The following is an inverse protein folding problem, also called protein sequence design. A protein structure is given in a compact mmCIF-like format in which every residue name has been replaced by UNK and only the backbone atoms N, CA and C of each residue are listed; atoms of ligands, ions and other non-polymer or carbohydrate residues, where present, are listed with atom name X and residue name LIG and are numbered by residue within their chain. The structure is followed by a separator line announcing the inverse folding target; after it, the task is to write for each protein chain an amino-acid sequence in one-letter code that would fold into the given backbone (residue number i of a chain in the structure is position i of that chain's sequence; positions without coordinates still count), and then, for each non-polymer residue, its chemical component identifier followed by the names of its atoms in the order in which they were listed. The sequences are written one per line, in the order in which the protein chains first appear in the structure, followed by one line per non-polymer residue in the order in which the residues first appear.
data_IF_820805793470
#
_entry.id   IF_820805793470
#
_cell.length_a   1.000
_cell.length_b   1.000
_cell.length_c   1.000
_cell.angle_alpha   90.00
_cell.angle_beta   90.00
_cell.angle_gamma   90.00
#
_symmetry.space_group_name_H-M   'P 1'
#
loop_
_entity.id
_entity.type
_entity.pdbx_description
1 polymer ?
#
# COMPACT_ATOMS: atom_id res chain seq x y z
N UNK A 1 -7.76 20.86 5.41
CA UNK A 1 -7.09 21.37 6.50
C UNK A 1 -5.39 21.69 5.59
N UNK A 2 -5.33 22.83 5.38
CA UNK A 2 -3.80 23.62 5.11
C UNK A 2 -3.11 23.25 5.71
N UNK A 3 -1.76 22.39 5.52
CA UNK A 3 -0.34 22.21 6.00
C UNK A 3 0.38 23.31 6.74
N UNK A 4 1.32 23.49 7.33
CA UNK A 4 1.78 24.49 7.73
C UNK A 4 2.74 25.14 6.75
N UNK A 5 2.74 25.39 5.42
CA UNK A 5 3.03 25.86 4.12
C UNK A 5 2.29 26.36 3.31
N UNK A 6 0.89 26.18 3.53
CA UNK A 6 -0.01 26.83 2.79
C UNK A 6 -0.85 26.18 2.08
N UNK A 7 -0.24 24.71 1.71
CA UNK A 7 -0.53 23.51 0.66
C UNK A 7 -1.59 22.73 0.84
N UNK A 8 -2.48 22.29 0.42
CA UNK A 8 -3.17 21.13 0.42
C UNK A 8 -3.42 20.02 -0.19
N UNK A 9 -3.03 19.02 -0.10
CA UNK A 9 -2.94 17.74 -0.54
C UNK A 9 -4.92 17.43 -0.56
N UNK A 10 -5.02 17.39 -2.68
CA UNK A 10 -6.24 16.20 -2.32
C UNK A 10 -6.28 15.76 -2.39
N UNK A 11 -7.30 14.76 -1.59
CA UNK A 11 -7.69 13.64 -0.78
C UNK A 11 -7.74 12.22 -2.24
N UNK A 12 -8.18 12.81 -3.13
CA UNK A 12 -8.03 12.07 -4.96
C UNK A 12 -6.79 11.69 -5.29
N UNK A 13 -6.06 12.37 -4.95
CA UNK A 13 -4.39 12.40 -4.99
C UNK A 13 -3.56 11.06 -4.13
N UNK A 14 -4.49 10.92 -2.84
CA UNK A 14 -3.89 9.98 -1.96
C UNK A 14 -4.55 8.71 -2.18
N UNK A 15 -6.30 9.02 -2.41
CA UNK A 15 -6.25 7.50 -2.77
C UNK A 15 -6.16 6.85 -4.51
N UNK A 16 -5.18 7.68 -5.15
CA UNK A 16 -4.65 7.22 -5.98
C UNK A 16 -3.36 6.50 -6.03
N UNK A 17 -2.67 7.29 -5.32
CA UNK A 17 -1.18 6.64 -4.32
C UNK A 17 -1.46 5.67 -3.67
N UNK A 18 -2.71 5.73 -3.04
CA UNK A 18 -2.75 4.41 -1.60
C UNK A 18 -2.51 3.25 -1.91
N UNK A 19 -2.50 2.70 -3.24
CA UNK A 19 -2.19 1.46 -3.93
C UNK A 19 -0.81 0.94 -3.30
N UNK A 20 0.23 2.15 -4.09
CA UNK A 20 1.42 2.16 -3.86
C UNK A 20 1.91 2.33 -2.66
N UNK A 21 1.22 3.00 -1.57
CA UNK A 21 1.64 3.34 -0.35
C UNK A 21 1.33 2.14 0.30
N UNK A 22 0.44 1.15 0.32
CA UNK A 22 0.32 -0.04 0.56
C UNK A 22 1.07 -1.30 0.46
N UNK A 23 1.65 -0.83 -0.70
CA UNK A 23 2.68 -2.10 -1.08
C UNK A 23 4.54 -1.80 -1.24
N UNK A 24 4.73 -0.55 -1.28
CA UNK A 24 5.48 0.16 -1.04
C UNK A 24 6.01 0.44 0.03
N UNK A 25 5.20 1.28 0.70
CA UNK A 25 5.50 2.32 1.79
C UNK A 25 6.14 1.91 3.05
N UNK A 26 6.00 2.90 3.99
CA UNK A 26 6.49 2.78 5.32
C UNK A 26 5.99 3.60 6.71
N UNK A 27 5.78 2.73 7.68
CA UNK A 27 5.95 3.81 9.04
C UNK A 27 7.00 4.44 9.61
N UNK A 28 7.58 6.04 9.19
CA UNK A 28 8.67 6.24 10.03
C UNK A 28 8.27 6.89 11.22
N UNK A 29 9.42 6.96 12.28
CA UNK A 29 9.78 8.09 13.10
C UNK A 29 10.38 9.43 12.77
N UNK A 30 9.47 10.70 12.08
CA UNK A 30 9.71 12.03 12.38
C UNK A 30 10.57 12.33 10.60
N UNK A 31 10.07 11.30 10.04
CA UNK A 31 10.90 11.46 8.41
C UNK A 31 12.24 11.10 8.47
N UNK A 32 12.77 10.57 9.37
CA UNK A 32 14.23 11.01 9.68
C UNK A 32 14.92 9.83 8.64
N UNK A 33 14.79 8.45 8.31
CA UNK A 33 15.17 7.68 7.44
C UNK A 33 15.69 8.29 6.01
N UNK A 34 14.55 9.37 5.83
CA UNK A 34 14.41 10.56 4.68
C UNK A 34 16.02 11.45 5.08
N UNK A 35 15.26 12.38 5.92
CA UNK A 35 16.35 13.01 6.55
C UNK A 35 18.02 12.81 6.49
N UNK A 36 18.34 11.80 7.20
CA UNK A 36 19.75 11.38 7.63
C UNK A 36 20.07 9.57 7.52
N UNK A 37 19.43 9.31 6.16
CA UNK A 37 19.71 7.94 5.67
C UNK A 37 19.88 6.84 6.93
N UNK A 38 18.83 7.10 7.92
CA UNK A 38 18.97 6.40 9.57
C UNK A 38 17.37 5.50 9.46
N UNK A 39 18.06 4.13 8.97
CA UNK A 39 17.15 3.17 8.81
C UNK A 39 16.63 2.58 9.90
N UNK A 40 16.85 3.05 10.95
CA UNK A 40 16.19 2.46 13.01
C UNK A 40 14.78 3.51 12.80
N UNK A 41 15.11 4.21 11.75
CA UNK A 41 13.73 5.35 11.91
C UNK A 41 12.91 4.74 11.18
N UNK A 42 12.85 3.62 10.34
CA UNK A 42 11.85 2.69 9.80
C UNK A 42 10.82 2.21 10.50
N UNK A 43 10.16 2.16 11.60
CA UNK A 43 9.42 1.58 12.44
C UNK A 43 7.94 0.91 13.16
N UNK A 44 7.98 0.87 10.95
CA UNK A 44 6.44 -0.31 10.49
C UNK A 44 5.97 -0.33 9.33
N UNK A 45 5.02 -0.86 9.22
CA UNK A 45 4.65 -0.80 7.53
C UNK A 45 2.65 -0.60 7.72
N UNK A 46 2.66 0.13 6.66
CA UNK A 46 0.97 0.24 6.68
C UNK A 46 0.74 -1.30 6.52
N UNK A 47 -0.91 -1.40 6.61
CA UNK A 47 -1.86 -2.39 6.32
C UNK A 47 -2.87 -1.97 5.80
N UNK A 48 -3.56 -0.91 6.00
CA UNK A 48 -4.76 -0.21 5.39
C UNK A 48 -4.95 0.94 5.56
N UNK A 49 -5.14 1.63 4.20
CA UNK A 49 -5.90 2.81 4.11
C UNK A 49 -7.06 3.16 4.27
N UNK A 50 -7.63 4.04 4.53
CA UNK A 50 -9.10 4.05 4.43
C UNK A 50 -9.69 5.62 4.65
N UNK A 51 -10.11 6.36 3.37
CA UNK A 51 -11.00 7.40 2.96
C UNK A 51 -12.15 7.49 3.71
N UNK A 52 -12.32 8.81 4.77
CA UNK A 52 -13.77 8.77 5.08
C UNK A 52 -14.71 9.79 4.33
N UNK A 53 -15.87 10.04 4.66
CA UNK A 53 -16.75 11.43 3.98
C UNK A 53 -16.57 12.75 4.59
N UNK A 54 -16.13 12.50 5.87
CA UNK A 54 -15.52 13.54 6.51
C UNK A 54 -13.98 14.08 5.86
N UNK A 55 -13.70 13.85 4.87
CA UNK A 55 -12.46 13.82 4.24
C UNK A 55 -11.05 13.83 4.91
N UNK A 56 -10.96 12.96 5.93
CA UNK A 56 -10.00 12.39 6.15
C UNK A 56 -9.46 11.10 5.97
N UNK A 57 -8.10 10.81 6.34
CA UNK A 57 -7.00 9.74 6.04
C UNK A 57 -6.74 9.13 7.01
N UNK A 58 -7.58 7.64 6.90
CA UNK A 58 -7.05 6.90 7.84
C UNK A 58 -5.76 5.92 7.28
N UNK A 59 -4.98 5.68 8.30
CA UNK A 59 -3.93 4.51 8.36
C UNK A 59 -3.94 3.70 9.10
N UNK A 60 -3.93 2.26 9.10
CA UNK A 60 -3.68 1.46 10.13
C UNK A 60 -2.29 0.74 9.55
N UNK A 61 -1.41 0.54 10.64
CA UNK A 61 -0.22 -0.26 10.49
C UNK A 61 0.18 -1.19 11.83
N UNK A 62 1.36 -1.91 11.50
CA UNK A 62 2.05 -2.25 12.82
C UNK A 62 3.70 -2.14 12.48
N UNK A 63 3.71 -1.97 14.21
CA UNK A 63 5.10 -1.16 14.43
C UNK A 63 6.50 -2.38 15.10
N UNK A 64 7.07 -2.42 14.14
CA UNK A 64 8.43 -3.65 14.74
C UNK A 64 8.47 -4.19 15.95
N UNK A 65 8.45 -5.18 16.09
CA UNK A 65 8.53 -5.69 18.19
C UNK A 65 10.08 -5.39 18.55
N UNK A 66 10.76 -5.36 17.74
CA UNK A 66 12.10 -5.31 17.95
C UNK A 66 13.07 -4.01 17.39
N UNK A 67 12.28 -3.09 17.37
CA UNK A 67 12.89 -1.83 16.77
C UNK A 67 12.56 -1.06 17.96
N UNK A 68 13.80 -0.14 18.70
CA UNK A 68 13.58 0.64 19.74
C UNK A 68 13.12 2.01 19.59
N UNK A 69 13.27 2.60 18.65
CA UNK A 69 12.44 3.38 17.96
C UNK A 69 10.75 3.33 18.23
N UNK A 70 10.31 2.18 17.50
CA UNK A 70 9.32 1.80 17.60
C UNK A 70 8.71 1.37 18.93
N UNK A 71 9.28 0.65 19.76
CA UNK A 71 8.69 0.63 21.08
C UNK A 71 8.93 1.57 21.82
N UNK A 72 9.33 2.58 21.99
CA UNK A 72 9.53 3.99 22.32
C UNK A 72 8.35 4.87 22.22
N UNK A 73 7.60 4.95 20.77
CA UNK A 73 6.55 5.83 20.16
C UNK A 73 5.24 4.43 20.40
N UNK A 74 5.33 3.81 20.69
CA UNK A 74 4.64 2.83 21.44
C UNK A 74 3.74 2.70 22.93
N UNK A 75 5.13 3.17 23.53
CA UNK A 75 4.86 3.40 24.94
C UNK A 75 4.53 4.66 25.13
N UNK A 76 4.70 5.60 23.79
CA UNK A 76 4.26 6.93 24.63
C UNK A 76 2.47 7.03 24.05
N UNK A 77 2.49 6.62 22.91
CA UNK A 77 0.93 6.09 22.86
C UNK A 77 0.22 5.12 23.71
N UNK A 78 0.26 4.15 24.32
CA UNK A 78 0.23 3.60 25.36
C UNK A 78 -0.26 4.77 26.92
N UNK A 79 0.73 5.62 27.02
CA UNK A 79 0.68 6.76 27.82
C UNK A 79 -0.05 7.72 27.92
N UNK A 80 -1.08 7.66 27.06
CA UNK A 80 -1.75 8.80 26.05
C UNK A 80 -1.20 10.15 25.71
N UNK A 81 -0.55 9.89 25.02
CA UNK A 81 0.71 10.82 24.45
C UNK A 81 -0.33 11.57 22.93
N UNK A 82 -0.77 12.90 23.30
CA UNK A 82 -1.79 13.81 22.60
C UNK A 82 -0.61 14.77 21.39
N UNK A 83 0.63 14.73 22.07
CA UNK A 83 1.57 15.62 20.82
C UNK A 83 2.29 14.90 19.94
N UNK A 84 2.24 13.23 19.52
CA UNK A 84 2.15 12.77 18.42
C UNK A 84 0.67 12.68 17.25
N UNK A 85 1.03 13.65 16.22
CA UNK A 85 0.70 13.44 14.89
C UNK A 85 1.29 12.55 13.79
N UNK A 86 0.58 12.71 12.95
CA UNK A 86 0.77 12.36 11.59
C UNK A 86 1.30 13.04 10.56
N UNK A 87 2.33 12.65 9.73
CA UNK A 87 2.50 13.40 8.46
C UNK A 87 2.95 12.55 7.55
N UNK A 88 2.17 12.73 5.98
CA UNK A 88 2.12 12.23 5.21
C UNK A 88 3.74 12.63 4.42
N UNK A 89 4.77 11.90 3.93
CA UNK A 89 5.86 11.89 2.90
C UNK A 89 5.43 11.17 1.54
N UNK A 90 6.66 11.66 1.20
CA UNK A 90 7.01 11.55 -0.58
C UNK A 90 6.97 12.93 -1.43
N UNK A 91 6.81 12.32 -2.27
CA UNK A 91 7.20 13.19 -3.81
C UNK A 91 6.12 14.08 -4.30
N UNK A 92 5.91 15.19 -4.48
CA UNK A 92 4.66 16.02 -5.30
C UNK A 92 5.18 15.95 -6.62
N UNK A 93 4.43 15.35 -7.73
CA UNK A 93 4.33 15.03 -9.17
C UNK A 93 3.89 16.13 -9.68
N UNK A 94 2.85 16.44 -9.04
CA UNK A 94 1.89 17.82 -9.69
C UNK A 94 1.18 18.95 -8.54
N UNK A 95 1.57 19.55 -8.69
CA UNK A 95 1.10 20.88 -7.75
C UNK A 95 0.04 22.10 -8.81
N UNK A 96 -1.07 22.49 -8.45
CA UNK A 96 -1.13 23.93 -9.08
C UNK A 96 -1.90 24.77 -8.13
N UNK A 97 -0.78 25.78 -8.08
CA UNK A 97 -1.44 26.92 -6.73
C UNK A 97 -0.91 26.20 -6.06
N UNK A 98 -1.54 26.16 -4.64
CA UNK A 98 -1.75 25.80 -3.29
C UNK A 98 -2.30 24.51 -2.85
N UNK A 99 -2.62 23.55 -4.27
CA UNK A 99 -3.28 22.82 -4.29
C UNK A 99 -2.49 20.90 -5.12
N UNK A 100 -1.95 20.37 -4.28
CA UNK A 100 -1.18 18.89 -5.07
C UNK A 100 -2.29 17.97 -5.06
N UNK A 101 -2.03 17.99 -6.10
CA UNK A 101 -2.98 17.48 -6.93
C UNK A 101 -2.69 15.73 -7.29
N UNK A 102 -1.45 15.25 -7.70
CA UNK A 102 -0.77 14.23 -8.09
C UNK A 102 0.79 14.05 -6.60
N UNK A 103 0.71 12.64 -6.05
CA UNK A 103 1.25 12.61 -5.04
C UNK A 103 2.30 11.13 -5.39
N UNK A 104 3.48 11.21 -4.69
CA UNK A 104 4.19 9.64 -4.94
C UNK A 104 3.77 9.77 -2.91
N UNK A 105 2.76 8.72 -2.79
CA UNK A 105 2.87 8.93 -1.54
C UNK A 105 3.65 7.26 -0.73
N UNK A 106 4.75 7.42 -0.17
CA UNK A 106 6.08 6.32 0.17
C UNK A 106 5.93 6.05 1.90
N UNK A 107 5.33 7.19 2.40
CA UNK A 107 5.24 6.69 4.05
C UNK A 107 4.08 7.43 4.59
N UNK A 108 4.29 7.75 5.97
CA UNK A 108 3.69 8.45 7.12
C UNK A 108 4.50 8.10 7.77
N UNK A 109 4.97 9.31 8.42
CA UNK A 109 5.65 9.55 9.83
C UNK A 109 4.45 9.63 11.23
N UNK A 110 4.97 9.05 12.09
CA UNK A 110 4.77 9.53 13.33
C UNK A 110 5.35 10.34 13.60
N UNK A 111 5.18 11.86 14.38
CA UNK A 111 5.97 12.89 14.88
C UNK A 111 5.54 13.95 15.59
N UNK A 112 6.25 14.36 16.32
CA UNK A 112 5.78 15.44 17.29
C UNK A 112 5.84 16.86 16.42
N UNK A 113 6.01 16.71 15.55
CA UNK A 113 6.02 18.18 14.36
C UNK A 113 5.42 18.06 12.52
N UNK A 114 3.97 17.14 12.93
CA UNK A 114 3.88 16.92 11.74
C UNK A 114 3.56 18.48 10.79
N UNK A 115 3.43 18.43 9.59
CA UNK A 115 3.66 19.48 8.53
C UNK A 115 1.78 19.98 8.70
N UNK A 116 0.86 19.01 8.89
CA UNK A 116 -0.68 19.45 9.16
C UNK A 116 -0.86 19.49 11.17
N UNK A 117 -0.78 20.59 11.87
CA UNK A 117 -0.91 20.24 13.13
C UNK A 117 -2.61 19.99 13.62
N UNK A 118 -3.06 20.01 12.79
CA UNK A 118 -4.72 19.21 12.56
C UNK A 118 -4.51 17.44 13.04
N UNK A 119 -3.64 17.07 12.76
CA UNK A 119 -3.01 15.84 13.14
C UNK A 119 -2.08 15.11 14.28
N UNK A 120 -2.04 16.39 15.23
CA UNK A 120 -2.10 16.17 16.72
C UNK A 120 -2.56 15.57 17.04
N UNK A 121 -2.75 14.23 18.00
CA UNK A 121 -3.38 13.46 18.91
C UNK A 121 -4.26 12.43 18.33
N UNK A 122 -4.23 12.67 17.11
CA UNK A 122 -4.53 11.65 15.82
C UNK A 122 -4.26 10.13 15.94
N UNK A 123 -2.98 9.88 16.56
CA UNK A 123 -2.17 8.79 16.55
C UNK A 123 -2.41 7.97 17.86
N UNK A 124 -3.37 7.05 17.44
CA UNK A 124 -3.94 6.06 18.52
C UNK A 124 -3.80 4.82 18.54
N UNK A 125 -3.49 3.65 19.44
CA UNK A 125 -4.17 2.17 19.24
C UNK A 125 -5.30 2.54 19.06
N UNK A 126 -5.75 1.43 18.27
CA UNK A 126 -7.26 1.23 18.14
C UNK A 126 -7.38 -0.69 18.57
N UNK A 127 -8.17 -0.13 19.64
CA UNK A 127 -8.56 -1.93 20.21
C UNK A 127 -9.23 -2.33 18.86
N UNK A 128 -9.02 -3.87 18.24
CA UNK A 128 -9.37 -4.39 17.46
C UNK A 128 -10.80 -4.15 16.72
N UNK A 129 -11.64 -4.34 18.43
CA UNK A 129 -13.07 -4.27 18.09
C UNK A 129 -13.74 -2.90 17.70
N UNK A 130 -13.05 -1.68 18.08
CA UNK A 130 -13.31 -0.40 17.93
C UNK A 130 -13.16 -0.43 16.22
N UNK A 131 -11.98 -0.78 15.71
CA UNK A 131 -11.44 -1.12 14.46
C UNK A 131 -12.68 -1.23 13.36
N UNK A 132 -12.83 -2.89 13.86
CA UNK A 132 -13.40 -3.66 13.02
C UNK A 132 -15.30 -2.64 13.28
N UNK A 133 -15.47 -2.81 14.24
CA UNK A 133 -16.72 -1.40 14.08
C UNK A 133 -16.96 -0.43 13.02
N UNK A 134 -15.75 0.45 13.00
CA UNK A 134 -15.43 0.97 12.29
C UNK A 134 -15.22 1.43 10.86
N UNK A 135 -14.59 0.21 10.63
CA UNK A 135 -14.68 -0.38 8.86
C UNK A 135 -16.19 -1.02 9.09
N UNK A 136 -17.18 -1.53 9.57
CA UNK A 136 -18.12 -1.80 9.33
C UNK A 136 -19.64 -0.54 9.14
N UNK A 137 -19.18 0.49 10.21
CA UNK A 137 -19.83 1.88 9.80
C UNK A 137 -19.76 2.48 8.59
N UNK A 138 -18.59 2.57 7.76
CA UNK A 138 -17.96 3.30 6.33
C UNK A 138 -19.36 2.32 5.24
N UNK A 139 -19.09 1.12 5.88
CA UNK A 139 -20.35 0.31 4.48
C UNK A 139 -22.02 1.24 5.41
N UNK A 140 -22.52 1.68 5.78
CA UNK A 140 -23.46 1.61 6.36
C UNK A 140 -23.90 3.48 6.79
N UNK A 141 -24.44 4.12 6.24
CA UNK A 141 -24.62 5.71 6.58
C UNK A 141 -25.08 6.24 7.26
N UNK A 142 -23.80 6.53 8.90
CA UNK A 142 -24.48 6.78 9.89
C UNK A 142 -23.47 7.83 10.40
N UNK A 143 -24.02 9.08 11.19
CA UNK A 143 -23.28 10.39 11.21
C UNK A 143 -22.11 9.95 11.91
N UNK A 144 -21.67 11.25 12.25
CA UNK A 144 -20.09 11.84 12.75
C UNK A 144 -19.76 11.63 14.35
N UNK A 145 -21.32 11.35 14.88
CA UNK A 145 -21.71 11.69 16.67
C UNK A 145 -21.35 10.24 16.76
N UNK A 146 -21.83 9.15 15.81
CA UNK A 146 -22.12 8.20 16.49
C UNK A 146 -20.27 7.71 16.43
N UNK A 147 -19.69 7.93 15.54
CA UNK A 147 -18.28 7.69 14.81
C UNK A 147 -16.98 7.98 16.39
N UNK A 148 -17.46 9.22 16.87
CA UNK A 148 -16.98 10.18 17.88
C UNK A 148 -17.20 9.25 19.10
N UNK A 149 -18.54 8.86 19.09
CA UNK A 149 -18.78 8.41 20.65
C UNK A 149 -18.21 7.00 20.68
N UNK A 150 -17.79 6.18 19.61
CA UNK A 150 -17.41 4.90 19.45
C UNK A 150 -15.99 4.83 19.65
N UNK A 151 -15.56 5.65 19.00
CA UNK A 151 -13.79 6.07 19.85
C UNK A 151 -13.68 6.48 21.23
N UNK A 152 -14.38 7.58 21.50
CA UNK A 152 -14.56 7.92 22.82
C UNK A 152 -14.71 6.77 23.79
N UNK A 153 -15.93 5.79 23.91
CA UNK A 153 -16.38 4.82 24.77
C UNK A 153 -15.05 3.76 24.62
N UNK A 154 -14.24 4.40 24.51
CA UNK A 154 -12.97 3.44 24.26
C UNK A 154 -11.60 3.82 25.14
N UNK A 155 -11.75 5.35 25.62
CA UNK A 155 -10.95 5.81 26.33
C UNK A 155 -11.55 7.29 27.05
N UNK A 156 -11.77 6.62 28.46
CA UNK A 156 -11.92 7.43 29.52
C UNK A 156 -13.08 7.54 30.47
N UNK A 157 -12.94 6.58 31.55
CA UNK A 157 -13.58 6.45 32.87
C UNK A 157 -14.44 8.06 32.89
N UNK A 158 -15.83 7.99 33.48
CA UNK A 158 -16.28 8.73 34.29
C UNK A 158 -16.12 10.30 34.76
N UNK A 159 -16.83 10.91 34.16
CA UNK A 159 -17.70 11.99 35.02
C UNK A 159 -16.94 12.85 35.93
N UNK A 160 -16.43 13.95 36.45
CA UNK A 160 -16.27 15.14 37.58
C UNK A 160 -16.46 16.57 36.71
N UNK A 161 -17.88 16.50 37.22
CA UNK A 161 -18.39 18.54 37.34
C UNK A 161 -17.66 19.09 37.73
N UNK A 162 -17.14 20.12 37.45
CA UNK A 162 -16.47 21.06 38.28
C UNK A 162 -17.40 22.62 38.33
N UNK A 163 -18.01 22.38 39.68
CA UNK A 163 -18.51 23.87 40.11
C UNK A 163 -17.61 24.60 40.95
N UNK A 164 -17.63 25.76 40.22
CA UNK A 164 -16.89 26.57 41.26
C UNK A 164 -17.51 27.32 42.23
N UNK A 165 -17.05 27.44 43.86
CA UNK A 165 -17.43 28.53 44.54
C UNK A 165 -16.31 28.64 45.83
N UNK A 166 -16.18 29.79 45.76
CA UNK A 166 -15.20 31.03 46.21
C UNK A 166 -15.23 30.86 48.17
N UNK A 167 -14.49 31.16 48.58
CA UNK A 167 -14.09 31.73 50.25
C UNK A 167 -14.41 31.34 51.11
N UNK A 168 -14.01 30.45 52.22
CA UNK A 168 -13.47 31.17 53.29
C UNK A 168 -13.47 30.05 54.91
N UNK A 169 -12.37 30.20 55.72
CA UNK A 169 -12.60 30.06 56.95
C UNK A 169 -12.30 28.75 57.16
N UNK A 170 -11.04 28.14 57.74
CA UNK A 170 -10.10 27.53 58.85
C UNK A 170 -11.21 27.69 60.28
N UNK A 171 -11.95 26.46 60.56
CA UNK A 171 -11.62 26.27 61.96
C UNK A 171 -11.89 24.53 62.19
N UNK A 172 -10.85 23.87 62.70
CA UNK A 172 -10.87 22.52 63.11
C UNK A 172 -11.83 21.74 64.13
N UNK A 173 -12.73 20.79 63.17
CA UNK A 173 -13.39 20.11 64.17
C UNK A 173 -12.74 18.48 63.75
N UNK A 174 -12.23 17.94 65.08
CA UNK A 174 -11.68 16.07 64.77
C UNK A 174 -12.79 15.59 65.53
N UNK A 175 -13.46 15.21 64.19
CA UNK A 175 -14.72 14.10 65.00
C UNK A 175 -13.84 13.10 64.83
N UNK A 176 -13.95 11.85 65.22
CA UNK A 176 -13.48 10.62 65.83
C UNK A 176 -14.43 9.92 64.65
N UNK A 177 -13.39 8.97 63.92
CA UNK A 177 -14.44 7.88 62.93
C UNK A 177 -15.36 7.25 63.34
N UNK A 178 -15.17 7.21 64.87
CA UNK A 178 -16.75 6.44 65.35
C UNK A 178 -17.62 6.95 65.47
N UNK A 179 -17.96 8.31 65.00
CA UNK A 179 -19.26 9.13 64.89
C UNK A 179 -19.53 8.91 63.59
N UNK A 180 -18.98 8.11 62.40
CA UNK A 180 -19.97 8.30 61.20
C UNK A 180 -19.72 6.62 61.23
N UNK A 181 -20.02 5.79 61.67
CA UNK A 181 -20.50 4.57 62.16
C UNK A 181 -21.99 4.16 62.91
N UNK A 182 -22.65 5.34 62.79
CA UNK A 182 -23.72 5.21 64.06
C UNK A 182 -24.49 5.51 62.84
N UNK A 183 -25.07 4.11 62.60
CA UNK A 183 -26.64 3.53 61.72
C UNK A 183 -27.39 4.39 61.03
N UNK A 184 -27.11 4.56 60.00
CA UNK A 184 -28.06 5.31 58.84
C UNK A 184 -28.26 4.02 58.05
N UNK A 185 -29.77 3.53 58.32
CA UNK A 185 -30.37 2.50 57.37
C UNK A 185 -30.23 2.63 55.61
N UNK A 186 -29.45 3.91 55.12
CA UNK A 186 -29.34 4.13 54.06
C UNK A 186 -28.12 3.93 53.46
N UNK A 187 -27.17 3.39 54.31
CA UNK A 187 -25.52 3.12 54.19
C UNK A 187 -25.78 2.01 53.62
N UNK A 188 -26.48 0.96 54.16
CA UNK A 188 -26.97 -0.54 54.15
C UNK A 188 -27.22 -0.68 52.32
N UNK A 189 -28.01 0.31 52.30
CA UNK A 189 -28.85 0.56 50.76
C UNK A 189 -27.60 0.97 49.69
N UNK A 190 -26.70 1.66 49.72
CA UNK A 190 -25.51 1.78 49.31
C UNK A 190 -24.30 0.96 49.10
N UNK A 191 -24.09 -0.24 49.78
CA UNK A 191 -23.51 -1.42 49.84
C UNK A 191 -23.98 -2.78 48.87
N UNK A 192 -25.55 -2.40 48.56
CA UNK A 192 -26.02 -3.24 47.28
C UNK A 192 -25.04 -4.03 46.30
N UNK A 193 -23.77 -4.28 46.20
CA UNK A 193 -23.42 -5.13 44.99
C UNK A 193 -24.06 -5.85 44.27
N UNK A 194 -25.45 -6.36 44.81
CA UNK A 194 -26.18 -7.65 43.58
C UNK A 194 -26.28 -6.66 42.50
N UNK A 195 -26.62 -5.37 42.13
CA UNK A 195 -26.84 -5.02 40.79
C UNK A 195 -25.85 -4.84 40.06
N UNK A 196 -24.54 -4.78 40.38
CA UNK A 196 -23.00 -4.70 39.64
C UNK A 196 -22.61 -6.31 39.44
N UNK A 197 -22.70 -7.12 40.29
CA UNK A 197 -22.64 -8.39 40.03
C UNK A 197 -23.54 -9.31 39.21
N UNK A 198 -24.69 -8.52 39.09
CA UNK A 198 -25.98 -8.99 37.93
C UNK A 198 -25.24 -8.22 36.57
N UNK A 199 -25.27 -7.18 36.71
CA UNK A 199 -24.86 -6.71 35.35
C UNK A 199 -23.13 -7.03 34.85
N UNK A 200 -21.90 -7.69 35.57
CA UNK A 200 -20.99 -8.34 35.23
C UNK A 200 -21.20 -9.79 35.00
N UNK A 201 -22.28 -10.57 35.51
CA UNK A 201 -22.50 -11.77 35.11
C UNK A 201 -23.37 -12.18 33.66
N UNK A 202 -23.72 -10.59 33.62
CA UNK A 202 -24.46 -10.84 31.85
C UNK A 202 -23.85 -10.37 30.78
N UNK A 203 -22.49 -9.28 31.06
CA UNK A 203 -21.52 -8.83 30.68
C UNK A 203 -20.34 -10.04 30.12
N UNK A 204 -20.18 -11.11 31.13
CA UNK A 204 -19.58 -11.93 31.07
C UNK A 204 -20.18 -13.72 30.24
N UNK A 205 -21.40 -13.08 30.39
CA UNK A 205 -22.33 -14.41 29.43
C UNK A 205 -22.56 -13.86 28.02
N UNK A 206 -22.60 -12.71 27.33
CA UNK A 206 -22.64 -11.80 26.72
C UNK A 206 -21.36 -12.12 25.47
N UNK A 207 -20.25 -12.26 26.49
CA UNK A 207 -18.49 -12.39 26.09
C UNK A 207 -18.52 -13.65 25.47
N UNK A 208 -19.13 -14.75 26.84
CA UNK A 208 -19.12 -16.39 26.26
C UNK A 208 -19.76 -16.52 24.70
N UNK A 209 -20.83 -16.14 24.54
CA UNK A 209 -21.87 -16.16 23.44
C UNK A 209 -20.94 -15.79 22.29
N UNK A 210 -20.24 -13.98 22.39
CA UNK A 210 -19.09 -14.09 21.17
C UNK A 210 -18.21 -14.96 20.82
N UNK A 211 -17.52 -15.48 22.05
CA UNK A 211 -16.39 -16.41 21.65
C UNK A 211 -16.73 -17.46 21.15
N UNK A 212 -17.89 -18.16 21.38
CA UNK A 212 -18.58 -19.14 20.30
C UNK A 212 -18.64 -18.42 19.38
N UNK A 213 -19.31 -17.86 18.88
CA UNK A 213 -20.02 -17.02 17.77
C UNK A 213 -17.97 -16.67 17.06
N UNK A 214 -17.21 -16.83 17.58
CA UNK A 214 -16.25 -16.23 16.78
C UNK A 214 -15.39 -17.92 16.47
N UNK A 215 -15.35 -18.37 17.23
CA UNK A 215 -15.09 -20.08 17.44
C UNK A 215 -15.15 -20.72 15.59
N UNK A 216 -17.51 -20.34 16.08
CA UNK A 216 -17.76 -20.89 14.74
C UNK A 216 -17.12 -20.43 13.43
N UNK A 217 -17.34 -19.13 13.23
CA UNK A 217 -16.72 -18.21 11.98
C UNK A 217 -15.41 -18.68 11.75
N UNK A 218 -14.43 -18.89 12.61
CA UNK A 218 -12.75 -19.26 12.33
C UNK A 218 -13.12 -20.81 11.61
N UNK A 219 -14.18 -21.74 12.45
CA UNK A 219 -13.84 -22.98 11.95
C UNK A 219 -14.52 -22.74 9.94
N UNK A 220 -15.78 -21.79 9.87
CA UNK A 220 -16.16 -21.99 8.90
C UNK A 220 -15.14 -21.45 7.83
N UNK A 221 -14.18 -20.44 8.43
CA UNK A 221 -13.17 -19.66 7.07
C UNK A 221 -12.43 -21.09 7.22
N UNK A 222 -11.69 -21.83 8.10
CA UNK A 222 -10.55 -22.85 8.04
C UNK A 222 -11.50 -24.25 6.71
N UNK A 223 -12.54 -24.05 6.96
CA UNK A 223 -13.33 -25.08 5.62
C UNK A 223 -12.85 -24.21 4.23
N UNK A 224 -13.28 -23.36 4.20
CA UNK A 224 -13.11 -22.49 2.93
C UNK A 224 -11.43 -22.43 2.70
N UNK A 225 -10.86 -21.91 3.82
CA UNK A 225 -9.39 -21.97 2.98
C UNK A 225 -8.89 -23.43 2.59
N UNK A 226 -9.53 -24.31 3.35
CA UNK A 226 -9.11 -26.19 3.00
C UNK A 226 -9.81 -26.00 1.61
N UNK A 227 -11.07 -25.95 1.46
CA UNK A 227 -11.24 -25.94 -0.34
C UNK A 227 -11.31 -25.05 -1.12
N UNK A 228 -9.90 -24.06 -0.82
CA UNK A 228 -9.23 -23.16 -1.67
C UNK A 228 -7.92 -23.87 -2.00
N UNK A 229 -7.37 -24.52 -1.00
CA UNK A 229 -5.96 -25.03 -1.26
C UNK A 229 -5.83 -26.40 -1.76
N UNK A 230 -7.34 -26.80 -1.84
CA UNK A 230 -7.47 -28.10 -2.69
C UNK A 230 -7.71 -27.49 -4.14
N UNK A 231 -8.51 -26.53 -4.46
CA UNK A 231 -8.92 -25.91 -5.91
C UNK A 231 -7.48 -25.94 -6.35
N UNK A 232 -6.44 -24.45 -5.84
CA UNK A 232 -5.11 -24.78 -6.02
C UNK A 232 -4.34 -25.83 -6.14
N UNK A 233 -4.34 -26.68 -5.73
CA UNK A 233 -3.70 -28.10 -5.88
C UNK A 233 -4.14 -28.39 -7.36
N UNK A 234 -5.15 -28.69 -7.70
CA UNK A 234 -5.87 -28.78 -8.68
C UNK A 234 -5.38 -27.81 -9.61
N UNK A 235 -5.42 -26.98 -9.85
CA UNK A 235 -5.15 -25.97 -11.23
C UNK A 235 -3.49 -26.40 -11.45
N UNK A 236 -2.88 -26.12 -9.98
CA UNK A 236 -1.26 -26.80 -10.26
C UNK A 236 -0.72 -27.75 -11.09
N UNK A 237 -1.54 -28.83 -10.94
CA UNK A 237 -1.89 -30.28 -11.18
C UNK A 237 -2.04 -30.19 -12.76
N UNK A 238 -3.39 -29.40 -13.23
CA UNK A 238 -3.30 -29.37 -14.56
C UNK A 238 -2.49 -28.44 -15.56
N UNK A 239 -1.87 -27.44 -14.87
CA UNK A 239 -0.58 -26.51 -15.69
C UNK A 239 0.26 -27.16 -15.89
N UNK A 240 0.62 -27.97 -14.90
CA UNK A 240 1.95 -29.35 -15.01
C UNK A 240 1.52 -30.10 -15.92
N UNK A 241 0.04 -30.57 -16.48
CA UNK A 241 -0.47 -31.50 -17.68
C UNK A 241 -0.16 -30.79 -18.66
N UNK A 242 -0.51 -29.19 -18.53
CA UNK A 242 -0.17 -28.79 -19.96
C UNK A 242 1.00 -28.67 -20.23
N UNK A 243 2.08 -28.28 -19.09
CA UNK A 243 3.62 -27.88 -19.68
C UNK A 243 4.15 -29.35 -20.48
N UNK A 244 3.66 -30.26 -19.72
CA UNK A 244 4.13 -31.87 -20.34
C UNK A 244 3.41 -31.80 -21.74
N UNK A 245 2.61 -31.56 -22.21
CA UNK A 245 1.65 -31.18 -23.09
C UNK A 245 2.41 -30.26 -23.95
N UNK A 246 2.51 -29.26 -23.91
CA UNK A 246 3.67 -28.36 -24.38
C UNK A 246 4.65 -28.95 -25.01
N UNK A 247 5.42 -29.40 -23.82
CA UNK A 247 6.65 -29.72 -24.01
C UNK A 247 6.73 -30.96 -25.89
N UNK A 248 5.70 -31.69 -25.04
CA UNK A 248 6.05 -33.11 -26.09
C UNK A 248 4.99 -32.38 -27.73
N UNK A 249 4.22 -31.56 -27.49
CA UNK A 249 3.92 -31.30 -28.87
C UNK A 249 5.15 -29.87 -29.71
N UNK A 250 5.60 -29.03 -28.88
CA UNK A 250 7.18 -28.83 -29.19
C UNK A 250 8.30 -29.70 -29.16
N UNK A 251 8.31 -31.12 -28.95
CA UNK A 251 9.42 -31.76 -29.31
C UNK A 251 8.89 -32.56 -30.65
N UNK A 252 7.23 -32.72 -30.53
CA UNK A 252 7.02 -33.11 -31.69
C UNK A 252 7.72 -32.31 -33.35
N UNK A 253 7.17 -31.12 -33.20
CA UNK A 253 7.54 -29.80 -33.79
C UNK A 253 8.96 -29.43 -34.42
N UNK A 254 9.75 -30.17 -33.42
CA UNK A 254 11.05 -30.23 -33.37
C UNK A 254 11.78 -31.42 -34.16
N UNK A 255 10.98 -32.85 -34.07
CA UNK A 255 11.10 -33.42 -35.48
C UNK A 255 10.82 -33.79 -36.40
N UNK A 256 9.56 -33.06 -36.61
CA UNK A 256 9.18 -32.51 -37.70
C UNK A 256 9.94 -31.10 -38.46
N UNK A 257 11.21 -31.86 -39.67
CA UNK A 257 11.96 -31.03 -40.09
C UNK A 257 11.04 -30.84 -41.16
N UNK A 258 10.33 -30.02 -41.07
CA UNK A 258 9.17 -28.77 -42.40
C UNK A 258 10.36 -27.49 -42.25
N UNK A 259 10.87 -27.65 -43.62
CA UNK A 259 11.35 -26.14 -44.12
C UNK A 259 10.31 -25.22 -44.15
N UNK A 260 10.80 -24.25 -43.04
CA UNK A 260 9.63 -23.61 -43.03
C UNK A 260 9.75 -22.34 -43.68
N UNK A 261 9.30 -22.44 -44.74
CA UNK A 261 9.24 -21.35 -45.97
C UNK A 261 9.97 -19.72 -45.87
N UNK A 262 9.50 -19.38 -44.57
CA UNK A 262 10.13 -18.20 -44.33
C UNK A 262 11.54 -17.55 -44.24
N UNK A 263 12.40 -18.82 -43.59
CA UNK A 263 13.81 -18.79 -43.85
C UNK A 263 15.02 -19.36 -45.03
N UNK A 264 13.85 -20.17 -46.10
CA UNK A 264 14.24 -20.45 -47.48
C UNK A 264 14.54 -18.61 -47.93
N UNK A 265 13.23 -17.89 -48.22
CA UNK A 265 13.36 -16.39 -48.77
C UNK A 265 14.77 -15.45 -47.80
N UNK A 266 15.09 -15.87 -46.56
CA UNK A 266 16.21 -14.82 -46.20
C UNK A 266 17.50 -15.27 -46.25
N UNK A 267 17.51 -16.65 -47.71
CA UNK A 267 19.08 -16.94 -48.13
C UNK A 267 19.13 -16.13 -49.49
N UNK A 268 18.24 -15.78 -50.13
CA UNK A 268 18.53 -15.20 -51.31
C UNK A 268 19.23 -13.78 -51.58
N UNK A 269 20.27 -13.87 -52.33
CA UNK A 269 20.75 -12.67 -52.70
C UNK A 269 19.79 -11.10 -53.17
N UNK A 270 19.86 -10.15 -52.47
CA UNK A 270 19.21 -9.22 -52.12
C UNK A 270 19.36 -7.89 -53.60
N UNK A 271 20.40 -7.90 -54.37
CA UNK A 271 21.07 -6.95 -55.00
C UNK A 271 21.35 -8.03 -55.99
N UNK A 272 20.44 -8.21 -57.28
CA UNK A 272 20.51 -8.37 -58.55
C UNK A 272 21.07 -7.29 -59.81
N UNK A 273 22.13 -7.90 -60.27
CA UNK A 273 23.04 -6.69 -61.24
C UNK A 273 24.27 -7.33 -61.61
N UNK A 274 24.73 -7.38 -62.60
CA UNK A 274 26.47 -7.31 -62.65
C UNK A 274 27.12 -6.40 -62.33
N UNK A 275 27.65 -6.78 -61.38
CA UNK A 275 28.49 -5.60 -59.96
C UNK A 275 27.70 -5.68 -58.76
N UNK A 276 26.89 -5.90 -58.29
CA UNK A 276 26.10 -6.13 -57.27
C UNK A 276 26.76 -7.31 -56.00
N UNK A 277 26.38 -6.66 -54.92
CA UNK A 277 27.51 -7.70 -53.97
C UNK A 277 26.32 -8.65 -53.18
N UNK A 278 26.55 -9.48 -53.40
CA UNK A 278 26.00 -10.70 -52.72
C UNK A 278 25.84 -10.93 -51.12
N UNK A 279 25.09 -9.95 -50.67
CA UNK A 279 25.16 -10.26 -48.96
C UNK A 279 23.36 -10.50 -48.84
N UNK A 280 23.75 -11.81 -47.62
CA UNK A 280 22.14 -12.33 -47.65
C UNK A 280 21.75 -11.50 -46.63
N UNK A 281 20.51 -11.54 -45.99
CA UNK A 281 19.22 -10.60 -45.26
C UNK A 281 19.72 -10.35 -43.76
N UNK A 282 20.46 -11.85 -43.66
CA UNK A 282 20.71 -11.67 -41.79
C UNK A 282 21.95 -10.84 -41.69
N UNK A 283 22.94 -10.76 -42.44
CA UNK A 283 24.01 -9.85 -42.83
C UNK A 283 24.06 -8.75 -42.80
N UNK A 284 22.95 -8.08 -43.87
CA UNK A 284 22.58 -6.68 -43.48
C UNK A 284 21.56 -6.67 -42.67
N UNK A 285 21.45 -7.27 -41.76
CA UNK A 285 20.47 -6.32 -40.45
C UNK A 285 21.97 -6.45 -39.61
N UNK A 286 22.92 -7.29 -39.66
CA UNK A 286 23.62 -6.96 -38.22
C UNK A 286 24.77 -6.17 -38.87
N UNK A 287 24.96 -5.55 -39.88
CA UNK A 287 25.80 -4.41 -40.69
C UNK A 287 25.25 -3.22 -40.11
N UNK A 288 23.46 -2.88 -40.47
CA UNK A 288 22.64 -1.95 -40.03
C UNK A 288 23.14 -1.15 -38.95
N UNK A 289 22.98 -2.53 -37.58
CA UNK A 289 23.47 -2.09 -36.42
C UNK A 289 24.69 -1.41 -36.34
N UNK A 290 25.45 -1.75 -37.00
CA UNK A 290 26.93 -1.30 -37.32
C UNK A 290 26.57 0.17 -37.38
N UNK A 291 26.65 0.22 -38.68
CA UNK A 291 26.41 1.71 -39.56
C UNK A 291 25.67 2.17 -38.66
N UNK A 292 24.49 2.46 -37.39
CA UNK A 292 23.79 3.31 -36.81
C UNK A 292 24.55 3.47 -35.62
N UNK A 293 25.52 2.41 -34.69
CA UNK A 293 27.00 3.01 -34.42
C UNK A 293 27.79 4.01 -34.69
N UNK A 294 28.20 3.64 -35.76
CA UNK A 294 29.13 4.74 -36.42
C UNK A 294 28.63 5.87 -37.26
N UNK A 295 27.31 6.13 -37.16
CA UNK A 295 26.56 7.43 -37.92
C UNK A 295 26.40 7.41 -38.87
N UNK A 296 26.54 6.26 -39.85
CA UNK A 296 26.71 6.05 -41.37
C UNK A 296 25.04 6.16 -41.59
N UNK A 297 24.18 5.89 -40.78
CA UNK A 297 23.11 5.57 -40.91
C UNK A 297 22.36 6.04 -39.89
N UNK A 298 20.67 6.88 -39.46
CA UNK A 298 20.22 6.69 -38.59
C UNK A 298 19.15 5.89 -37.99
N UNK A 299 18.57 6.04 -36.92
CA UNK A 299 17.59 4.73 -36.60
C UNK A 299 16.43 4.69 -37.13
N UNK A 300 15.88 5.30 -37.97
CA UNK A 300 15.10 5.54 -38.70
C UNK A 300 15.15 4.85 -40.05
N UNK A 301 15.70 4.95 -41.13
CA UNK A 301 17.06 3.95 -41.75
C UNK A 301 16.80 3.08 -41.67
N UNK A 302 17.85 2.43 -40.39
CA UNK A 302 17.49 1.00 -39.49
C UNK A 302 16.47 -0.02 -39.58
N UNK A 303 15.21 0.89 -38.90
CA UNK A 303 14.32 0.52 -38.86
C UNK A 303 13.39 0.20 -40.74
N UNK A 304 13.74 0.88 -41.70
CA UNK A 304 13.27 0.79 -43.18
C UNK A 304 14.10 0.07 -43.48
N UNK A 305 15.46 -0.60 -43.49
CA UNK A 305 16.30 -1.32 -43.86
C UNK A 305 15.53 -2.65 -43.39
N UNK A 306 15.30 -3.02 -41.91
CA UNK A 306 14.86 -4.02 -41.32
C UNK A 306 13.57 -4.38 -41.84
N UNK A 307 12.66 -3.52 -41.82
CA UNK A 307 11.21 -3.87 -42.70
C UNK A 307 11.32 -4.15 -44.31
N UNK A 308 12.46 -3.65 -44.37
CA UNK A 308 12.84 -4.31 -46.03
C UNK A 308 13.71 -5.64 -46.22
N UNK A 309 13.96 -5.49 -45.96
CA UNK A 309 14.77 -7.30 -45.66
C UNK A 309 14.24 -8.13 -45.50
N UNK A 310 13.12 -8.40 -44.35
CA UNK A 310 12.06 -8.99 -44.09
C UNK A 310 10.81 -9.06 -44.80
N UNK A 311 10.84 -7.70 -46.14
CA UNK A 311 9.78 -7.95 -47.17
C UNK A 311 10.33 -8.53 -48.35
N UNK A 312 11.76 -8.52 -47.99
CA UNK A 312 12.61 -9.11 -49.47
C UNK A 312 12.05 -8.07 -50.40
N UNK A 313 12.30 -6.72 -49.99
CA UNK A 313 12.09 -5.38 -51.19
C UNK A 313 13.45 -4.65 -50.96
N UNK A 314 14.18 -5.09 -50.33
CA UNK A 314 15.77 -4.09 -49.89
C UNK A 314 16.25 -4.21 -51.29
N UNK A 315 16.52 -2.79 -52.02
CA UNK A 315 17.31 -2.73 -52.99
C UNK A 315 16.10 -3.22 -54.35
N UNK A 316 15.39 -3.58 -54.52
CA UNK A 316 14.46 -3.33 -55.19
C UNK A 316 13.49 -1.68 -55.32
N UNK A 317 13.47 -0.96 -54.51
CA UNK A 317 13.01 0.62 -54.59
C UNK A 317 13.79 1.50 -55.77
N UNK A 318 15.31 1.17 -55.35
CA UNK A 318 16.33 1.88 -56.23
C UNK A 318 16.44 3.24 -55.76
N UNK A 319 15.71 3.35 -54.21
CA UNK A 319 16.06 4.65 -53.79
C UNK A 319 17.26 5.11 -53.25
N UNK A 320 17.14 6.59 -52.75
CA UNK A 320 18.35 7.10 -51.79
C UNK A 320 18.89 6.18 -50.75
N UNK A 321 17.87 5.15 -49.90
CA UNK A 321 18.23 4.13 -49.31
C UNK A 321 18.75 3.40 -49.61
N UNK A 322 18.36 2.47 -50.53
CA UNK A 322 18.64 1.12 -51.48
C UNK A 322 20.18 1.65 -51.80
N UNK A 323 20.50 2.72 -52.47
CA UNK A 323 21.81 3.18 -53.00
C UNK A 323 22.74 3.66 -51.58
N UNK A 324 22.14 3.92 -50.73
CA UNK A 324 23.30 4.32 -49.36
C UNK A 324 23.48 3.45 -48.94
N UNK A 325 22.78 1.99 -48.47
CA UNK A 325 22.92 1.14 -48.02
C UNK A 325 24.01 -0.31 -49.14
N UNK A 326 23.97 -0.10 -50.62
CA UNK A 326 24.72 -0.97 -51.32
C UNK A 326 26.22 -0.25 -51.33
N UNK A 327 25.77 1.35 -51.54
CA UNK A 327 27.31 2.00 -51.54
C UNK A 327 28.47 1.22 -49.86
N UNK A 328 27.40 1.14 -48.69
CA UNK A 328 27.74 0.91 -47.34
C UNK A 328 28.48 -0.45 -47.56
N UNK A 329 28.14 -1.44 -48.21
CA UNK A 329 27.81 -2.30 -48.25
C UNK A 329 29.59 -2.63 -49.46
N UNK A 330 29.69 -2.65 -50.37
CA UNK A 330 30.74 -2.30 -51.22
C UNK A 330 31.88 -1.54 -50.27
N UNK A 331 31.90 -0.33 -49.64
CA UNK A 331 32.84 -0.23 -48.68
C UNK A 331 33.40 -1.16 -47.29
N UNK A 332 32.52 -1.74 -47.26
CA UNK A 332 32.77 -2.80 -46.01
C UNK A 332 33.34 -4.24 -46.33
N UNK A 333 33.10 -4.72 -47.88
CA UNK A 333 33.39 -5.46 -48.51
C UNK A 333 35.01 -5.53 -48.91
#
# INVERSE_FOLDING_TARGET
IEDQDGETVDMAALEKAADYYLSHGILSWDHKHKQNNDPESIIGEPLEVKFTDDKKTLVKGWLYQHNDKAKKVWNNIRSGAERLGSSIGGGILRKASDRIRRVVWDEVAITHKPRNDGTLGSVSMIPFSAFAKAISYSEGGTSLEEFVKALTAGSGDEDEEEEEVDDKEAKGVKKSIDDFLAEDPEAEAAMDVSPFLAQLTKAVKAIEERVDGLQKSISDKMVGVETMLKAQGKATYLQMELQKSQRTTVELIAKEDREVGGMLRMRKSRFDGEGSVNIDGPTVLEKSREWVAEKKIDILEAGLIEQRVNKNSLGTYKDDLDSKVERLIKEAS
#
